data_IF_084715541225
#
_entry.id   IF_084715541225
#
_cell.length_a   1.000
_cell.length_b   1.000
_cell.length_c   1.000
_cell.angle_alpha   90.00
_cell.angle_beta   90.00
_cell.angle_gamma   90.00
#
_symmetry.space_group_name_H-M   'P 1'
#
loop_
_entity.id
_entity.type
_entity.pdbx_description
1 polymer ?
#
# COMPACT_ATOMS: atom_id res chain seq x y z
N UNK A 1 0.64 -21.62 11.91
CA UNK A 1 0.85 -20.39 12.79
C UNK A 1 1.86 -18.99 12.46
N UNK A 2 2.82 -19.44 11.98
CA UNK A 2 3.91 -18.61 11.68
C UNK A 2 3.90 -17.35 10.72
N UNK A 3 3.19 -17.55 10.02
CA UNK A 3 2.88 -17.00 8.73
C UNK A 3 1.91 -15.74 9.14
N UNK A 4 1.15 -16.00 9.90
CA UNK A 4 0.27 -14.96 10.65
C UNK A 4 0.64 -14.20 11.48
N UNK A 5 1.45 -14.51 12.56
CA UNK A 5 2.48 -13.38 12.99
C UNK A 5 3.45 -12.70 12.30
N UNK A 6 4.37 -13.27 11.09
CA UNK A 6 5.04 -12.44 10.47
C UNK A 6 4.19 -11.78 9.21
N UNK A 7 2.88 -12.00 9.02
CA UNK A 7 2.30 -11.06 7.93
C UNK A 7 1.61 -9.95 9.05
N UNK A 8 1.37 -9.91 10.57
CA UNK A 8 0.81 -8.56 10.99
C UNK A 8 2.17 -7.78 11.69
N UNK A 9 3.29 -8.61 11.71
CA UNK A 9 4.45 -7.70 11.88
C UNK A 9 5.01 -6.97 11.12
N UNK A 10 4.94 -7.50 9.60
CA UNK A 10 5.30 -7.24 8.45
C UNK A 10 4.18 -5.59 8.10
N UNK A 11 2.32 -5.87 8.77
CA UNK A 11 2.19 -4.65 8.69
C UNK A 11 2.18 -3.62 9.71
N UNK A 12 2.60 -3.78 11.28
CA UNK A 12 3.14 -3.17 11.89
C UNK A 12 4.12 -2.02 11.81
N UNK A 13 5.01 -2.90 10.35
CA UNK A 13 6.82 -2.26 10.37
C UNK A 13 5.89 -0.98 8.96
N UNK A 14 5.18 -1.60 8.35
CA UNK A 14 4.20 -0.70 6.96
C UNK A 14 3.91 0.58 8.09
N UNK A 15 3.13 0.32 8.85
CA UNK A 15 2.47 1.67 9.58
C UNK A 15 2.96 2.44 10.56
N UNK A 16 4.31 2.50 10.93
CA UNK A 16 5.28 2.80 11.69
C UNK A 16 5.71 2.98 11.22
N UNK A 17 6.98 2.84 10.12
CA UNK A 17 7.84 3.40 9.20
C UNK A 17 7.35 3.95 7.83
N UNK A 18 8.10 5.35 7.00
CA UNK A 18 7.76 5.65 5.66
C UNK A 18 8.52 4.81 5.42
N UNK A 19 7.94 4.33 4.19
CA UNK A 19 8.29 3.29 4.01
C UNK A 19 9.26 3.86 2.48
N UNK A 20 10.55 3.73 2.05
CA UNK A 20 10.79 4.26 1.08
C UNK A 20 10.18 3.46 -0.65
N UNK A 21 10.10 4.59 -1.50
CA UNK A 21 9.56 4.02 -2.80
C UNK A 21 10.46 2.90 -3.29
N UNK A 22 11.53 2.96 -3.14
CA UNK A 22 12.82 1.66 -3.80
C UNK A 22 12.28 0.21 -3.23
N UNK A 23 11.61 0.13 -1.98
CA UNK A 23 11.35 -1.15 -1.45
C UNK A 23 9.66 -1.61 -1.37
N UNK A 24 9.24 -0.21 -1.89
CA UNK A 24 7.77 -1.25 -2.75
C UNK A 24 8.31 -1.31 -3.96
N UNK A 25 8.54 -0.88 -4.90
CA UNK A 25 9.01 -1.13 -6.14
C UNK A 25 10.27 -2.93 -5.89
N UNK A 26 10.82 -2.92 -5.35
CA UNK A 26 10.98 -4.19 -5.24
C UNK A 26 10.91 -5.26 -4.63
N UNK A 27 9.70 -5.15 -3.98
CA UNK A 27 8.18 -6.11 -3.63
C UNK A 27 7.14 -6.44 -4.79
N UNK A 28 7.03 -5.22 -5.47
CA UNK A 28 6.81 -5.58 -6.77
C UNK A 28 7.59 -6.01 -7.60
N UNK A 29 8.76 -6.16 -7.79
CA UNK A 29 9.06 -6.74 -8.75
C UNK A 29 9.52 -8.23 -8.73
N UNK A 30 9.30 -8.34 -7.15
CA UNK A 30 9.45 -9.60 -6.79
C UNK A 30 8.14 -10.66 -7.23
N UNK A 31 7.04 -9.93 -6.51
CA UNK A 31 5.60 -10.19 -6.97
C UNK A 31 5.51 -10.95 -8.54
N UNK A 32 5.89 -9.42 -9.06
CA UNK A 32 6.00 -9.68 -10.80
C UNK A 32 6.65 -10.69 -11.25
N UNK A 33 7.64 -11.13 -10.66
CA UNK A 33 8.75 -12.27 -11.13
C UNK A 33 7.86 -13.58 -10.42
N UNK A 34 7.19 -13.68 -9.40
CA UNK A 34 6.69 -14.70 -8.97
C UNK A 34 5.48 -14.97 -9.96
N UNK A 35 4.21 -13.88 -10.09
CA UNK A 35 3.42 -14.16 -11.25
C UNK A 35 3.38 -14.63 -12.24
N UNK A 36 4.61 -14.01 -13.45
CA UNK A 36 5.24 -14.29 -14.42
C UNK A 36 6.21 -15.58 -14.67
N UNK A 37 6.42 -16.23 -13.33
CA UNK A 37 6.64 -17.18 -13.46
C UNK A 37 8.84 -16.77 -13.89
N UNK A 38 9.66 -17.90 -13.13
CA UNK A 38 10.64 -18.07 -14.48
C UNK A 38 11.47 -19.11 -14.74
N UNK A 39 11.37 -19.58 -15.91
CA UNK A 39 12.11 -20.58 -16.96
C UNK A 39 13.18 -20.55 -16.62
N UNK A 40 14.35 -21.41 -16.14
CA UNK A 40 15.92 -21.55 -16.47
C UNK A 40 16.43 -20.03 -16.19
N UNK A 41 16.29 -19.42 -15.10
CA UNK A 41 17.07 -18.46 -14.25
C UNK A 41 16.44 -16.94 -15.23
N UNK A 42 15.85 -16.93 -16.25
CA UNK A 42 16.44 -15.82 -17.09
C UNK A 42 14.55 -14.98 -16.99
N UNK A 43 14.21 -13.63 -16.59
CA UNK A 43 13.13 -13.01 -16.52
C UNK A 43 12.30 -13.63 -18.11
N UNK A 44 11.37 -14.33 -17.88
CA UNK A 44 10.03 -14.17 -19.46
C UNK A 44 10.14 -12.52 -19.58
N UNK A 45 10.08 -12.22 -20.56
CA UNK A 45 9.52 -10.98 -21.61
C UNK A 45 8.58 -10.45 -21.07
N UNK A 46 7.79 -10.19 -20.00
CA UNK A 46 6.58 -9.34 -19.75
C UNK A 46 6.12 -9.06 -20.95
N UNK A 47 4.98 -9.59 -21.57
CA UNK A 47 4.27 -8.85 -22.43
C UNK A 47 3.18 -7.76 -21.49
N UNK A 48 3.16 -7.86 -20.83
CA UNK A 48 2.03 -6.46 -19.93
C UNK A 48 3.00 -5.80 -19.30
N UNK A 49 3.05 -4.91 -18.72
CA UNK A 49 3.36 -4.23 -17.56
C UNK A 49 2.76 -4.72 -16.46
N UNK A 50 3.53 -4.62 -15.46
CA UNK A 50 3.12 -4.45 -13.88
C UNK A 50 2.14 -4.36 -13.64
N UNK A 51 2.06 -2.60 -13.67
CA UNK A 51 1.42 -1.57 -13.40
C UNK A 51 0.08 -1.88 -14.37
N UNK A 52 0.44 -1.85 -15.74
CA UNK A 52 -1.19 -2.23 -16.44
C UNK A 52 -1.76 -3.34 -15.66
N UNK A 53 -1.72 -5.02 -15.32
CA UNK A 53 -1.93 -5.49 -14.29
C UNK A 53 -2.59 -5.41 -13.69
N UNK A 54 -2.03 -4.40 -12.41
CA UNK A 54 -2.55 -3.97 -11.11
C UNK A 54 -3.91 -3.00 -11.50
N UNK A 55 -3.99 -2.85 -12.50
CA UNK A 55 -4.89 -2.03 -12.70
C UNK A 55 -6.59 -2.49 -12.14
N UNK A 56 -7.82 -1.77 -12.08
CA UNK A 56 -9.14 -2.72 -11.51
C UNK A 56 -9.52 -3.19 -12.48
N UNK A 57 -10.15 -4.35 -12.47
CA UNK A 57 -11.19 -5.28 -13.40
C UNK A 57 -11.67 -4.60 -14.42
N UNK A 58 -12.14 -3.34 -13.90
CA UNK A 58 -13.04 -2.43 -14.86
C UNK A 58 -12.12 -2.16 -15.99
N UNK A 59 -11.43 -1.92 -15.61
CA UNK A 59 -10.21 -1.38 -16.76
C UNK A 59 -9.24 -2.11 -17.09
N UNK A 60 -9.97 -3.81 -17.21
CA UNK A 60 -9.23 -5.09 -18.50
C UNK A 60 -7.69 -5.07 -17.19
N UNK A 61 -7.73 -5.04 -16.03
CA UNK A 61 -6.58 -5.12 -15.10
C UNK A 61 -6.87 -6.60 -14.04
N UNK A 62 -5.85 -7.19 -13.61
CA UNK A 62 -6.13 -8.60 -12.65
C UNK A 62 -6.56 -7.87 -11.34
N UNK A 63 -7.06 -6.95 -11.03
CA UNK A 63 -7.98 -6.42 -9.91
C UNK A 63 -6.57 -6.66 -8.49
N UNK A 64 -5.18 -6.89 -8.82
CA UNK A 64 -4.46 -7.38 -7.86
C UNK A 64 -4.04 -5.59 -7.23
N UNK A 65 -4.03 -5.45 -6.68
CA UNK A 65 -3.51 -3.71 -5.65
C UNK A 65 -2.12 -3.42 -5.47
N UNK A 66 -1.47 -2.60 -6.05
CA UNK A 66 -0.09 -2.29 -6.38
C UNK A 66 0.00 -1.32 -5.25
N UNK A 67 1.39 -1.93 -4.47
CA UNK A 67 2.14 -1.77 -3.18
C UNK A 67 2.28 -0.40 -2.89
N UNK A 68 2.48 0.38 -4.06
CA UNK A 68 2.61 2.21 -3.48
C UNK A 68 1.06 2.60 -3.07
N UNK A 69 -0.21 1.74 -3.63
CA UNK A 69 -1.35 1.94 -3.67
C UNK A 69 -1.30 1.71 -2.07
N UNK A 70 -1.50 0.68 -1.82
CA UNK A 70 -1.80 0.42 -0.52
C UNK A 70 -0.73 0.95 0.35
N UNK A 71 0.18 1.54 0.13
CA UNK A 71 1.01 2.82 1.04
C UNK A 71 0.48 3.88 1.20
N UNK A 72 0.23 4.47 0.35
CA UNK A 72 -0.94 5.80 -0.04
C UNK A 72 -1.90 5.72 1.09
N UNK A 73 -2.55 4.54 0.96
CA UNK A 73 -4.08 4.12 1.67
C UNK A 73 -4.02 4.17 3.00
N UNK A 74 -2.78 3.57 3.34
CA UNK A 74 -2.30 3.24 5.20
C UNK A 74 -1.88 4.57 5.24
N UNK A 75 -1.05 5.33 5.02
CA UNK A 75 -1.18 6.41 5.20
C UNK A 75 -2.14 7.55 4.98
N UNK A 76 -3.12 7.24 4.49
CA UNK A 76 -4.83 8.09 4.37
C UNK A 76 -5.50 7.80 5.43
N UNK A 77 -5.12 6.28 5.92
CA UNK A 77 -6.31 6.21 7.03
C UNK A 77 -5.02 6.43 8.41
N UNK A 78 -3.89 6.15 8.74
CA UNK A 78 -3.23 7.22 9.37
C UNK A 78 -3.32 8.28 9.96
N UNK A 79 -3.50 9.50 8.65
CA UNK A 79 -4.21 10.94 9.02
C UNK A 79 -5.12 11.03 9.35
N UNK A 80 -6.23 10.29 9.16
CA UNK A 80 -7.63 10.24 9.16
C UNK A 80 -8.08 9.55 10.58
N UNK A 81 -7.36 8.98 11.15
CA UNK A 81 -7.20 8.84 12.41
C UNK A 81 -6.52 9.32 13.56
N UNK A 82 -5.75 10.23 13.00
CA UNK A 82 -5.01 11.10 13.99
C UNK A 82 -5.19 12.37 13.64
N UNK A 83 -6.62 12.84 13.10
CA UNK A 83 -7.58 13.94 12.93
C UNK A 83 -7.58 14.34 14.47
N UNK A 84 -7.31 15.94 14.98
CA UNK A 84 -8.06 16.21 15.94
C UNK A 84 -9.09 15.79 16.18
N UNK A 85 -10.25 15.08 16.76
CA UNK A 85 -11.58 15.22 17.27
C UNK A 85 -11.77 16.76 17.70
N UNK A 86 -12.47 17.71 16.78
CA UNK A 86 -13.07 19.05 17.73
C UNK A 86 -13.07 19.25 18.88
N UNK A 87 -12.78 20.06 19.99
CA UNK A 87 -13.10 20.09 21.15
C UNK A 87 -14.20 20.63 21.16
N UNK A 88 -15.40 20.64 21.83
CA UNK A 88 -16.49 21.35 21.89
C UNK A 88 -16.51 22.90 22.22
N UNK A 89 -15.56 22.42 23.13
CA UNK A 89 -14.98 24.00 23.79
C UNK A 89 -14.63 25.69 23.19
N UNK A 90 -14.04 24.87 21.82
CA UNK A 90 -13.11 26.17 20.97
C UNK A 90 -14.57 26.80 20.37
N UNK A 91 -15.78 26.49 20.19
CA UNK A 91 -16.60 27.67 19.71
C UNK A 91 -17.63 28.44 20.36
N UNK A 92 -17.04 28.25 21.62
CA UNK A 92 -17.61 29.26 22.56
C UNK A 92 -17.35 30.95 22.73
N UNK A 93 -15.62 30.46 22.67
CA UNK A 93 -14.49 31.67 22.17
C UNK A 93 -14.45 32.55 21.62
N UNK A 94 -15.21 32.39 20.02
CA UNK A 94 -15.41 33.40 19.18
C UNK A 94 -16.59 34.26 19.03
N UNK A 95 -17.89 33.96 19.75
CA UNK A 95 -18.97 34.08 19.35
C UNK A 95 -19.12 35.55 20.71
N UNK A 96 -18.59 35.57 21.22
CA UNK A 96 -18.27 37.29 22.17
C UNK A 96 -17.40 37.87 22.36
N UNK A 97 -16.84 38.55 20.98
CA UNK A 97 -15.76 39.81 20.45
C UNK A 97 -17.05 40.65 19.39
#
# INVERSE_FOLDING_TARGET
MVRHVLSSMAIYLLLAVVVPKVVLQRINRLISGFFWGSHDGKPKHNWVSWKAICRPVLEGGLGVRYIEDVEHLMQFKKTWQNRPKADPREKLGGQII
#
